data_IF_938500133926
#
_entry.id   IF_938500133926
#
_cell.length_a   1.000
_cell.length_b   1.000
_cell.length_c   1.000
_cell.angle_alpha   90.00
_cell.angle_beta   90.00
_cell.angle_gamma   90.00
#
_symmetry.space_group_name_H-M   'P 1'
#
loop_
_entity.id
_entity.type
_entity.pdbx_description
1 polymer ?
#
# COMPACT_ATOMS: atom_id res chain seq x y z
N UNK A 1 52.63 45.77 37.37
CA UNK A 1 51.95 44.68 36.40
C UNK A 1 50.91 44.34 37.18
N UNK A 2 49.60 44.82 36.76
CA UNK A 2 48.31 44.07 36.93
C UNK A 2 47.91 42.62 36.74
N UNK A 3 48.00 41.62 37.23
CA UNK A 3 47.49 40.11 36.77
C UNK A 3 46.22 40.07 37.27
N UNK A 4 45.20 40.71 36.13
CA UNK A 4 43.65 40.84 35.75
C UNK A 4 43.11 39.33 36.07
N UNK A 5 43.34 38.58 37.30
CA UNK A 5 42.17 38.07 37.44
C UNK A 5 41.06 37.52 36.59
N UNK A 6 41.17 36.69 35.20
CA UNK A 6 40.03 36.80 34.96
C UNK A 6 39.31 35.15 35.08
N UNK A 7 37.97 35.70 35.71
CA UNK A 7 37.15 35.06 36.51
C UNK A 7 36.41 33.54 35.47
N UNK A 8 36.35 32.61 36.04
CA UNK A 8 36.03 31.73 35.61
C UNK A 8 34.40 31.50 35.05
N UNK A 9 34.10 31.81 33.90
CA UNK A 9 33.15 31.57 33.72
C UNK A 9 32.62 30.14 33.04
N UNK A 10 31.49 29.42 33.31
CA UNK A 10 31.44 27.71 33.05
C UNK A 10 31.12 28.27 31.23
N UNK A 11 31.94 27.76 30.35
CA UNK A 11 32.10 27.50 28.78
C UNK A 11 30.69 27.42 28.00
N UNK A 12 30.27 28.45 27.84
CA UNK A 12 29.00 28.47 27.20
C UNK A 12 28.66 27.51 26.11
N UNK A 13 27.39 27.32 25.93
CA UNK A 13 26.93 25.82 25.12
C UNK A 13 27.43 26.81 23.82
N UNK A 14 27.51 27.98 23.50
CA UNK A 14 27.75 28.35 22.05
C UNK A 14 29.32 28.57 21.58
N UNK A 15 29.73 28.84 23.12
CA UNK A 15 31.60 28.65 22.67
C UNK A 15 32.00 26.90 22.28
N UNK A 16 31.03 26.41 23.27
CA UNK A 16 31.69 25.07 22.76
C UNK A 16 31.65 24.48 20.99
N UNK A 17 30.43 24.81 20.64
CA UNK A 17 30.43 25.01 19.26
C UNK A 17 31.36 25.39 18.71
N UNK A 18 32.11 26.63 18.81
CA UNK A 18 32.73 27.18 18.25
C UNK A 18 34.43 26.89 18.24
N UNK A 19 34.84 25.98 19.56
CA UNK A 19 35.44 25.88 20.03
C UNK A 19 36.08 24.13 19.10
N UNK A 20 34.95 23.80 19.24
CA UNK A 20 34.69 22.22 18.26
C UNK A 20 34.79 22.75 16.81
N UNK A 21 34.13 23.66 15.95
CA UNK A 21 34.12 23.82 14.64
C UNK A 21 36.23 24.41 14.54
N UNK A 22 36.50 24.93 15.70
CA UNK A 22 37.78 25.79 15.47
C UNK A 22 38.95 24.38 15.38
N UNK A 23 38.66 23.50 16.68
CA UNK A 23 39.44 22.50 16.29
C UNK A 23 39.69 21.64 15.15
N UNK A 24 38.68 21.63 14.14
CA UNK A 24 38.54 21.14 12.77
C UNK A 24 39.05 21.87 12.31
N UNK A 25 39.12 23.10 12.36
CA UNK A 25 39.52 24.60 11.18
C UNK A 25 38.75 24.78 10.38
N UNK A 26 37.62 24.51 10.43
CA UNK A 26 36.14 24.98 9.82
C UNK A 26 36.15 25.95 9.85
N UNK A 27 35.65 27.14 8.61
CA UNK A 27 34.48 28.46 8.78
C UNK A 27 33.28 28.00 8.70
N UNK A 28 32.29 28.77 9.27
CA UNK A 28 31.04 28.89 9.36
C UNK A 28 30.36 28.61 7.95
N UNK A 29 31.17 29.22 6.75
CA UNK A 29 30.51 29.17 5.69
C UNK A 29 30.69 27.29 4.93
N UNK A 30 32.30 27.07 5.12
CA UNK A 30 32.47 25.45 5.00
C UNK A 30 31.47 24.60 5.30
N UNK A 31 30.86 24.50 6.69
CA UNK A 31 30.02 23.55 7.99
C UNK A 31 28.58 23.86 6.72
N UNK A 32 28.42 25.35 6.74
CA UNK A 32 26.98 25.63 5.78
C UNK A 32 26.81 24.73 4.90
N UNK A 33 28.04 25.07 3.49
CA UNK A 33 27.93 24.22 2.51
C UNK A 33 27.57 22.26 3.10
N UNK A 34 28.21 21.69 3.78
CA UNK A 34 28.37 20.54 4.33
C UNK A 34 27.08 20.01 4.37
N UNK A 35 26.26 20.83 5.94
CA UNK A 35 25.02 20.36 6.28
C UNK A 35 23.82 20.99 6.10
N UNK A 36 24.19 22.08 5.05
CA UNK A 36 22.52 22.71 4.35
C UNK A 36 22.41 23.71 5.16
N UNK A 37 23.19 24.61 5.91
CA UNK A 37 22.36 25.05 6.82
C UNK A 37 22.95 26.67 6.69
N UNK A 38 22.27 27.84 6.78
CA UNK A 38 22.57 28.85 6.14
C UNK A 38 23.53 29.85 7.67
N UNK A 39 24.89 30.07 7.03
CA UNK A 39 25.80 30.43 7.79
C UNK A 39 25.20 31.69 9.17
N UNK A 40 24.23 32.38 8.83
CA UNK A 40 23.55 33.01 10.08
C UNK A 40 23.02 32.11 11.22
N UNK A 41 22.56 31.32 10.90
CA UNK A 41 22.09 30.35 11.84
C UNK A 41 23.00 29.55 12.42
N UNK A 42 24.43 29.25 12.14
CA UNK A 42 25.30 28.91 13.06
C UNK A 42 25.52 29.84 14.05
N UNK A 43 25.83 31.02 12.80
CA UNK A 43 26.53 32.30 14.31
C UNK A 43 25.46 32.37 14.95
N UNK A 44 24.00 31.83 14.85
CA UNK A 44 23.24 32.36 15.78
C UNK A 44 22.93 31.05 17.10
N UNK A 45 23.65 30.44 16.49
CA UNK A 45 24.10 29.04 17.79
C UNK A 45 24.94 28.92 18.27
N UNK A 46 26.04 29.49 17.97
CA UNK A 46 27.50 29.66 18.04
C UNK A 46 27.74 31.18 19.52
N UNK A 47 26.42 32.16 19.22
CA UNK A 47 25.86 32.90 20.31
C UNK A 47 25.30 33.23 21.13
N UNK A 48 24.37 31.37 21.14
CA UNK A 48 23.22 31.25 22.05
C UNK A 48 21.78 31.21 21.72
N UNK A 49 21.64 31.93 20.33
CA UNK A 49 20.79 32.34 20.56
C UNK A 49 19.54 31.49 19.79
N UNK A 50 19.25 30.45 20.47
CA UNK A 50 18.44 29.38 20.08
C UNK A 50 16.66 30.01 20.14
N UNK A 51 16.65 31.46 20.20
CA UNK A 51 14.73 31.26 20.06
C UNK A 51 15.00 32.41 19.14
N UNK A 52 14.21 32.61 18.07
CA UNK A 52 14.09 33.10 16.80
C UNK A 52 12.80 33.44 16.13
N UNK A 53 12.42 35.10 16.17
CA UNK A 53 11.02 35.01 15.87
C UNK A 53 10.81 34.24 14.29
N UNK A 54 11.84 34.04 13.49
CA UNK A 54 11.47 33.69 12.11
C UNK A 54 12.20 32.53 12.13
N UNK A 55 12.48 31.70 12.52
CA UNK A 55 12.51 30.04 12.94
C UNK A 55 11.70 29.45 13.81
N UNK A 56 10.72 28.57 13.28
CA UNK A 56 10.18 27.90 14.78
C UNK A 56 11.04 26.87 15.51
N UNK A 57 10.94 26.53 16.93
CA UNK A 57 11.49 25.94 17.82
C UNK A 57 11.86 24.31 17.50
N UNK A 58 10.89 23.97 17.14
CA UNK A 58 11.03 22.66 16.16
C UNK A 58 12.47 22.51 14.98
N UNK A 59 12.34 24.01 13.99
CA UNK A 59 13.71 23.68 13.30
C UNK A 59 15.17 24.19 14.17
N UNK A 60 14.61 24.91 14.74
CA UNK A 60 15.73 25.63 15.62
C UNK A 60 16.81 24.08 16.32
N UNK A 61 15.64 23.55 17.00
CA UNK A 61 16.34 22.02 17.67
C UNK A 61 16.44 20.73 16.47
N UNK A 62 16.27 21.16 15.61
CA UNK A 62 16.98 20.17 14.25
C UNK A 62 18.01 20.86 14.18
N UNK A 63 18.46 22.30 13.70
CA UNK A 63 19.26 22.84 13.56
C UNK A 63 20.67 22.56 14.16
N UNK A 64 20.43 22.85 15.89
CA UNK A 64 21.45 22.61 16.70
C UNK A 64 21.62 20.98 16.64
N UNK A 65 20.78 19.78 16.58
CA UNK A 65 21.27 18.61 16.32
C UNK A 65 22.31 18.59 15.05
N UNK A 66 21.66 19.08 14.32
CA UNK A 66 22.36 18.87 13.21
C UNK A 66 24.03 18.94 13.12
N UNK A 67 24.42 20.33 13.82
CA UNK A 67 25.78 20.80 13.83
C UNK A 67 26.51 20.17 14.59
N UNK A 68 25.65 19.91 15.82
CA UNK A 68 26.35 19.54 17.15
C UNK A 68 26.25 17.78 16.80
N UNK A 69 25.79 17.21 15.90
CA UNK A 69 26.31 15.57 14.92
C UNK A 69 27.76 15.70 14.04
N UNK A 70 27.35 16.92 13.36
CA UNK A 70 28.38 16.99 12.44
C UNK A 70 29.73 17.86 13.36
N UNK A 71 29.64 18.44 14.06
CA UNK A 71 30.96 18.44 15.46
C UNK A 71 31.39 17.20 15.76
N UNK A 72 30.30 16.40 15.87
CA UNK A 72 30.81 15.18 16.45
C UNK A 72 30.36 15.41 18.58
N UNK A 73 29.83 16.28 18.90
CA UNK A 73 29.77 16.82 20.02
C UNK A 73 28.70 15.65 20.76
N UNK A 74 28.59 15.87 22.35
CA UNK A 74 27.60 14.68 22.71
C UNK A 74 26.19 15.52 23.01
N UNK A 75 25.43 14.35 22.46
CA UNK A 75 23.94 14.91 22.54
C UNK A 75 23.05 15.49 23.84
N UNK A 76 23.77 15.10 24.83
CA UNK A 76 23.28 15.81 26.48
C UNK A 76 23.77 17.18 26.50
N UNK A 77 24.57 17.46 25.42
CA UNK A 77 24.74 19.43 25.53
C UNK A 77 23.75 20.46 24.91
N UNK A 78 22.50 19.54 24.47
CA UNK A 78 21.74 20.18 24.13
C UNK A 78 20.64 19.57 23.99
N UNK A 79 20.09 18.36 25.07
CA UNK A 79 18.68 17.69 25.22
C UNK A 79 17.75 18.21 26.05
N UNK A 80 18.78 19.29 27.07
CA UNK A 80 17.39 19.68 27.95
C UNK A 80 17.48 20.92 27.54
N UNK A 81 17.88 21.51 26.37
CA UNK A 81 17.55 22.89 25.63
C UNK A 81 16.20 23.38 25.30
N UNK A 82 15.52 24.18 25.76
CA UNK A 82 14.49 25.32 25.20
C UNK A 82 14.51 25.59 24.25
N UNK A 83 13.74 25.96 23.20
CA UNK A 83 14.28 26.14 21.86
C UNK A 83 12.80 27.49 21.53
N UNK A 84 12.05 27.81 22.82
CA UNK A 84 10.99 28.55 23.08
C UNK A 84 9.81 28.04 22.91
N UNK A 85 8.64 27.76 22.66
CA UNK A 85 7.38 27.28 22.84
C UNK A 85 6.98 26.46 21.58
N UNK A 86 6.83 25.51 21.61
CA UNK A 86 6.80 24.24 20.93
C UNK A 86 5.40 24.62 20.65
N UNK A 87 4.98 24.75 19.06
CA UNK A 87 3.48 25.66 18.88
C UNK A 87 2.94 24.31 18.83
N UNK A 88 2.24 23.91 19.77
CA UNK A 88 1.05 22.50 20.28
C UNK A 88 0.59 22.35 18.73
N UNK A 89 0.89 21.73 17.77
CA UNK A 89 0.22 20.92 16.68
C UNK A 89 -0.99 20.60 16.89
N UNK A 90 -1.79 21.70 16.71
CA UNK A 90 -3.53 20.73 17.03
C UNK A 90 -4.01 19.90 15.90
N UNK A 91 -2.89 19.49 15.14
CA UNK A 91 -3.27 17.98 14.65
C UNK A 91 -4.14 17.05 14.97
N UNK A 92 -4.36 17.03 16.09
CA UNK A 92 -4.64 15.85 16.52
C UNK A 92 -6.65 16.28 16.41
N UNK A 93 -7.23 17.53 16.51
CA UNK A 93 -8.52 17.97 15.73
C UNK A 93 -8.75 17.67 14.45
N UNK A 94 -7.63 17.32 13.93
CA UNK A 94 -7.73 17.04 12.62
C UNK A 94 -7.02 16.03 12.01
N UNK A 95 -6.50 15.25 12.82
CA UNK A 95 -6.46 13.77 12.69
C UNK A 95 -7.41 12.83 12.67
N UNK A 96 -8.24 13.18 11.03
CA UNK A 96 -9.47 12.40 10.63
C UNK A 96 -8.87 11.26 9.71
N UNK A 97 -8.80 10.01 11.08
CA UNK A 97 -9.08 8.62 10.72
C UNK A 97 -8.72 8.10 9.44
N UNK A 98 -8.02 7.57 8.90
CA UNK A 98 -7.48 7.42 7.75
C UNK A 98 -8.37 5.83 7.72
N UNK A 99 -9.51 5.57 7.88
CA UNK A 99 -10.61 4.83 7.40
C UNK A 99 -10.36 4.47 5.82
N UNK A 100 -9.35 3.43 5.79
CA UNK A 100 -9.30 2.57 4.72
C UNK A 100 -10.83 2.57 3.86
N UNK A 101 -10.24 3.43 2.40
CA UNK A 101 -11.77 3.54 1.68
C UNK A 101 -12.17 1.81 0.84
N UNK A 102 -11.15 1.46 0.80
CA UNK A 102 -11.74 -0.50 0.40
C UNK A 102 -11.84 -1.34 1.50
N UNK A 103 -12.68 -1.03 2.34
CA UNK A 103 -13.36 -2.16 3.08
C UNK A 103 -14.15 -3.32 2.07
N UNK A 104 -13.49 -4.03 1.40
CA UNK A 104 -13.93 -4.84 0.94
C UNK A 104 -14.87 -6.05 1.77
N UNK A 105 -16.21 -6.41 1.59
CA UNK A 105 -17.01 -7.14 2.77
C UNK A 105 -16.32 -8.36 2.66
N UNK A 106 -16.34 -8.50 3.85
CA UNK A 106 -15.92 -9.80 3.92
C UNK A 106 -16.15 -11.07 4.32
N UNK A 107 -17.21 -11.08 2.71
CA UNK A 107 -17.95 -12.29 2.20
C UNK A 107 -17.15 -13.43 1.97
N UNK A 108 -16.07 -13.69 2.19
CA UNK A 108 -14.81 -15.01 2.49
C UNK A 108 -15.32 -15.54 3.52
N UNK A 109 -15.61 -15.19 4.51
CA UNK A 109 -15.54 -15.41 5.75
C UNK A 109 -17.03 -16.29 5.93
N UNK A 110 -18.18 -15.68 5.36
CA UNK A 110 -19.54 -16.59 5.49
C UNK A 110 -19.58 -17.95 4.74
N UNK A 111 -19.09 -17.47 3.35
CA UNK A 111 -19.31 -18.51 2.21
C UNK A 111 -17.94 -19.73 2.81
N UNK A 112 -16.76 -19.36 3.61
CA UNK A 112 -15.95 -20.76 4.62
C UNK A 112 -17.08 -20.80 5.28
N UNK A 113 -17.76 -20.75 6.06
CA UNK A 113 -18.83 -21.52 7.19
C UNK A 113 -19.68 -22.10 6.35
N UNK A 114 -20.19 -21.85 5.36
CA UNK A 114 -21.12 -22.51 4.09
C UNK A 114 -20.25 -24.28 3.63
N UNK A 115 -19.06 -23.58 3.19
CA UNK A 115 -18.42 -25.04 2.71
C UNK A 115 -18.02 -26.26 4.04
N UNK A 116 -17.77 -25.69 5.25
CA UNK A 116 -17.52 -26.00 6.50
C UNK A 116 -19.31 -26.78 6.36
N UNK A 117 -19.71 -26.19 6.73
CA UNK A 117 -21.22 -26.74 6.25
C UNK A 117 -21.85 -28.10 6.11
N UNK A 118 -21.23 -28.20 4.99
CA UNK A 118 -21.29 -28.82 3.53
C UNK A 118 -20.64 -29.86 3.88
N UNK A 119 -19.47 -29.76 3.97
CA UNK A 119 -18.38 -30.96 4.36
C UNK A 119 -18.61 -31.69 5.40
N UNK A 120 -19.43 -31.63 6.73
CA UNK A 120 -19.69 -31.84 7.67
C UNK A 120 -20.89 -32.54 7.82
N UNK A 121 -21.89 -32.10 6.46
CA UNK A 121 -22.96 -32.90 6.12
C UNK A 121 -22.55 -34.08 5.64
N UNK A 122 -22.01 -33.99 4.26
CA UNK A 122 -21.51 -34.96 3.66
C UNK A 122 -20.44 -36.26 4.33
N UNK A 123 -19.75 -35.83 5.18
CA UNK A 123 -19.21 -37.11 5.98
C UNK A 123 -20.43 -37.64 6.57
N UNK A 124 -21.62 -36.63 7.53
CA UNK A 124 -22.32 -37.41 8.19
C UNK A 124 -22.85 -38.33 7.49
N UNK A 125 -23.36 -38.22 6.10
CA UNK A 125 -24.08 -38.97 5.31
C UNK A 125 -23.56 -40.27 4.80
N UNK A 126 -22.07 -39.70 4.53
CA UNK A 126 -21.06 -41.08 4.28
C UNK A 126 -20.80 -42.00 5.24
N UNK A 127 -20.91 -41.51 6.78
CA UNK A 127 -20.48 -42.42 7.69
C UNK A 127 -21.97 -43.21 8.26
N UNK A 128 -23.33 -42.30 7.97
CA UNK A 128 -24.77 -43.35 8.30
C UNK A 128 -24.78 -44.49 7.19
N UNK A 129 -24.31 -44.17 6.05
CA UNK A 129 -24.66 -45.04 4.80
C UNK A 129 -23.82 -46.10 5.08
N UNK A 130 -22.39 -46.19 5.36
CA UNK A 130 -21.44 -46.95 5.80
C UNK A 130 -21.76 -47.97 7.00
N UNK A 131 -22.38 -47.36 8.19
CA UNK A 131 -23.00 -48.03 9.11
C UNK A 131 -24.23 -49.10 8.81
N UNK A 132 -24.78 -48.14 7.96
CA UNK A 132 -26.08 -48.88 7.53
C UNK A 132 -26.20 -50.35 6.61
N UNK A 133 -25.18 -50.08 5.68
CA UNK A 133 -24.52 -51.43 5.20
C UNK A 133 -23.83 -52.25 6.07
N UNK A 134 -23.12 -51.90 6.99
CA UNK A 134 -21.97 -52.41 7.64
C UNK A 134 -23.59 -53.91 8.41
N UNK A 135 -24.39 -53.15 8.78
CA UNK A 135 -25.66 -54.12 9.66
C UNK A 135 -26.73 -54.72 8.08
N UNK A 136 -26.80 -54.44 7.31
CA UNK A 136 -27.46 -55.75 6.50
C UNK A 136 -26.10 -56.17 6.10
N UNK A 137 -24.96 -56.08 6.10
CA UNK A 137 -24.13 -57.37 5.47
C UNK A 137 -23.50 -58.33 7.08
N UNK A 138 -23.98 -58.20 7.97
CA UNK A 138 -24.48 -59.17 9.57
C UNK A 138 -25.46 -59.60 9.07
N UNK A 139 -26.61 -58.98 8.59
CA UNK A 139 -28.02 -59.82 8.84
C UNK A 139 -28.12 -60.95 7.44
N UNK A 140 -27.30 -60.42 6.68
CA UNK A 140 -26.94 -61.51 5.56
C UNK A 140 -25.99 -62.90 5.74
N UNK A 141 -24.95 -62.20 7.16
CA UNK A 141 -24.29 -62.94 7.74
C UNK A 141 -24.60 -64.22 8.85
N UNK A 142 -25.57 -64.35 9.60
CA UNK A 142 -26.60 -64.56 10.36
C UNK A 142 -27.61 -65.64 9.77
N UNK A 143 -28.28 -65.21 8.76
CA UNK A 143 -29.21 -65.77 8.21
C UNK A 143 -28.09 -66.94 7.22
N UNK A 144 -27.32 -66.85 6.52
CA UNK A 144 -26.25 -67.74 5.96
C UNK A 144 -25.68 -68.83 7.36
N UNK A 145 -25.41 -68.24 8.66
CA UNK A 145 -25.10 -69.41 9.26
C UNK A 145 -26.17 -70.20 10.04
N UNK A 146 -27.35 -69.37 10.22
CA UNK A 146 -28.62 -70.66 10.24
C UNK A 146 -28.92 -71.38 9.45
N UNK A 147 -28.85 -70.69 8.33
CA UNK A 147 -29.19 -72.08 6.43
C UNK A 147 -28.26 -73.11 6.93
N UNK A 148 -26.89 -72.97 7.52
CA UNK A 148 -25.30 -73.76 7.58
C UNK A 148 -26.30 -75.00 8.74
N UNK A 149 -26.42 -74.43 9.66
CA UNK A 149 -26.43 -75.10 11.15
C UNK A 149 -27.62 -76.28 10.62
N UNK A 150 -28.86 -75.74 10.44
CA UNK A 150 -29.84 -76.13 10.13
C UNK A 150 -29.61 -77.64 9.05
N UNK A 151 -28.95 -77.15 8.32
CA UNK A 151 -28.55 -77.92 7.09
C UNK A 151 -27.92 -79.63 7.92
N UNK A 152 -27.04 -78.89 8.96
CA UNK A 152 -25.87 -80.09 9.64
C UNK A 152 -27.41 -80.67 10.46
N UNK A 153 -28.37 -79.78 11.03
CA UNK A 153 -29.34 -81.18 11.62
C UNK A 153 -30.06 -82.12 10.85
N UNK A 154 -30.82 -81.65 10.02
CA UNK A 154 -30.88 -82.58 8.59
C UNK A 154 -30.16 -83.77 8.55
N UNK A 155 -28.93 -83.50 8.23
CA UNK A 155 -27.94 -84.39 7.76
C UNK A 155 -27.97 -85.89 8.98
N UNK A 156 -28.22 -85.70 10.43
CA UNK A 156 -28.40 -86.64 11.17
C UNK A 156 -28.83 -87.71 11.13
N UNK A 157 -30.27 -87.65 10.58
CA UNK A 157 -31.31 -88.95 10.57
C UNK A 157 -31.51 -89.93 9.47
N UNK A 158 -30.20 -90.02 8.68
CA UNK A 158 -30.19 -91.29 7.72
C UNK A 158 -28.24 -91.69 7.69
N UNK A 159 -27.84 -92.30 8.41
CA UNK A 159 -26.97 -93.58 8.55
C UNK A 159 -26.55 -94.35 9.84
N UNK A 160 -27.42 -95.57 9.66
CA UNK A 160 -27.48 -96.55 10.63
C UNK A 160 -26.11 -97.18 9.09
N UNK A 161 -25.34 -98.01 10.32
CA UNK A 161 -24.77 -99.09 10.04
C UNK A 161 -23.60 -99.27 8.71
N UNK A 162 -22.43 -98.65 8.85
CA UNK A 162 -21.17 -99.64 8.59
C UNK A 162 -19.69 -99.50 8.74
N UNK A 163 -19.02 -100.06 9.03
CA UNK A 163 -17.71 -100.07 9.34
C UNK A 163 -17.00 -99.17 7.51
N UNK A 164 -15.45 -99.05 7.50
CA UNK A 164 -14.48 -98.87 8.56
C UNK A 164 -13.51 -97.59 8.31
N UNK A 165 -12.67 -97.33 9.15
CA UNK A 165 -11.41 -96.25 8.53
C UNK A 165 -10.52 -96.74 8.09
N UNK A 166 -9.29 -96.08 8.08
CA UNK A 166 -8.93 -94.64 8.23
C UNK A 166 -7.98 -94.55 6.94
N UNK A 167 -7.58 -93.08 6.83
CA UNK A 167 -6.17 -92.55 6.66
C UNK A 167 -5.61 -91.21 6.33
N UNK A 168 -5.15 -90.69 7.27
CA UNK A 168 -3.83 -89.93 6.89
C UNK A 168 -4.13 -88.45 6.39
N UNK A 169 -4.42 -87.02 7.18
CA UNK A 169 -3.78 -86.39 7.53
C UNK A 169 -2.44 -85.98 6.94
N UNK A 170 -1.52 -84.93 6.36
CA UNK A 170 -2.02 -83.30 6.77
C UNK A 170 -1.99 -82.22 5.68
N UNK A 171 -1.63 -81.03 5.90
CA UNK A 171 -1.23 -80.33 7.50
C UNK A 171 -2.20 -78.98 7.41
N UNK A 172 -2.11 -78.45 8.23
CA UNK A 172 -2.01 -77.25 8.79
C UNK A 172 -1.16 -75.98 8.38
N UNK A 173 -1.07 -74.93 8.08
CA UNK A 173 -0.39 -73.81 9.06
C UNK A 173 -0.27 -72.63 8.33
N UNK A 174 -0.41 -71.20 9.58
CA UNK A 174 -1.07 -69.97 8.85
C UNK A 174 -0.37 -69.04 8.99
N UNK A 175 -0.84 -67.97 9.48
CA UNK A 175 -0.69 -66.76 10.19
C UNK A 175 0.58 -65.47 9.02
N UNK A 176 -0.31 -64.46 9.07
CA UNK A 176 0.50 -62.52 9.58
C UNK A 176 1.31 -62.11 10.53
N UNK A 177 1.76 -61.30 10.71
CA UNK A 177 1.69 -60.04 10.12
C UNK A 177 2.76 -59.31 10.31
N UNK A 178 3.00 -58.02 10.10
CA UNK A 178 4.06 -57.30 10.73
C UNK A 178 4.87 -56.19 10.08
N UNK A 179 5.23 -55.13 10.32
CA UNK A 179 4.36 -53.46 10.43
C UNK A 179 5.78 -52.40 10.57
N UNK A 180 4.98 -51.58 11.17
CA UNK A 180 5.83 -50.10 11.69
C UNK A 180 7.05 -49.47 11.34
N UNK A 181 7.12 -48.23 10.29
CA UNK A 181 7.30 -46.93 10.82
C UNK A 181 9.03 -46.14 10.49
N UNK A 182 8.98 -45.32 10.86
CA UNK A 182 10.41 -44.27 11.01
C UNK A 182 11.05 -44.17 9.70
N UNK A 183 11.46 -42.72 9.33
CA UNK A 183 11.22 -41.30 9.51
C UNK A 183 12.63 -41.16 10.21
N UNK A 184 13.71 -40.39 9.42
CA UNK A 184 14.38 -38.73 9.74
C UNK A 184 14.46 -38.18 8.71
N UNK A 185 14.35 -36.96 9.05
CA UNK A 185 15.38 -35.60 8.17
C UNK A 185 16.86 -35.61 7.93
N UNK A 186 17.48 -34.98 7.45
CA UNK A 186 18.12 -33.50 7.76
C UNK A 186 19.22 -33.43 6.57
N UNK A 187 19.04 -32.03 6.24
CA UNK A 187 20.10 -31.00 5.68
C UNK A 187 20.95 -31.04 4.62
N UNK A 188 21.35 -30.36 3.89
CA UNK A 188 22.50 -29.91 3.43
C UNK A 188 22.30 -27.78 2.70
N UNK A 189 23.20 -26.84 2.52
CA UNK A 189 22.77 -26.03 2.27
C UNK A 189 24.19 -25.67 1.62
N UNK A 190 24.35 -24.45 0.74
CA UNK A 190 25.43 -23.41 1.09
C UNK A 190 26.03 -22.58 -0.13
N UNK A 191 26.16 -21.60 -0.67
CA UNK A 191 26.73 -20.58 -0.91
C UNK A 191 26.86 -20.64 -3.10
N UNK A 192 26.16 -19.50 -3.37
CA UNK A 192 26.45 -17.75 -3.56
C UNK A 192 27.67 -17.55 -4.52
N UNK A 193 27.77 -16.52 -4.78
CA UNK A 193 28.97 -15.62 -5.38
C UNK A 193 27.88 -14.96 -6.36
N UNK A 194 27.98 -12.82 -6.42
CA UNK A 194 29.30 -12.14 -6.55
C UNK A 194 29.71 -12.70 -7.73
N UNK A 195 30.09 -11.36 -8.72
CA UNK A 195 29.49 -10.32 -8.98
C UNK A 195 30.02 -9.55 -10.41
N UNK A 196 29.81 -8.56 -11.04
CA UNK A 196 30.25 -6.75 -10.76
C UNK A 196 29.71 -5.95 -12.03
N UNK A 197 29.74 -4.41 -11.34
CA UNK A 197 29.65 -3.45 -12.39
C UNK A 197 29.55 -3.39 -13.50
N UNK A 198 28.58 -2.42 -14.70
CA UNK A 198 29.11 -2.07 -15.63
C UNK A 198 28.42 -0.16 -15.76
N UNK A 199 29.09 0.97 -15.97
CA UNK A 199 28.10 2.24 -16.02
C UNK A 199 29.81 3.08 -16.73
N UNK A 200 29.53 3.49 -18.00
CA UNK A 200 29.70 4.44 -18.93
C UNK A 200 28.86 5.02 -19.80
N UNK A 201 28.45 6.29 -20.10
CA UNK A 201 29.40 7.73 -20.15
C UNK A 201 29.79 7.73 -21.96
N UNK A 202 28.99 8.33 -22.91
CA UNK A 202 30.04 9.14 -23.68
C UNK A 202 29.69 10.29 -24.27
N UNK A 203 30.25 11.34 -25.07
CA UNK A 203 30.15 12.40 -24.51
C UNK A 203 30.52 13.03 -25.94
N UNK A 204 29.36 14.11 -26.25
CA UNK A 204 29.32 14.67 -28.44
C UNK A 204 29.31 15.79 -28.39
N UNK A 205 30.06 16.83 -28.44
CA UNK A 205 29.80 18.36 -29.36
C UNK A 205 28.93 19.20 -29.37
N UNK A 206 29.60 20.08 -28.58
CA UNK A 206 28.67 21.53 -29.26
C UNK A 206 29.03 22.00 -30.47
N UNK A 207 27.96 22.48 -31.19
CA UNK A 207 28.68 23.94 -32.17
C UNK A 207 28.21 24.82 -31.77
N UNK A 208 28.92 25.98 -32.70
CA UNK A 208 28.43 27.45 -32.24
C UNK A 208 29.05 28.21 -33.86
N UNK A 209 27.73 28.56 -33.98
CA UNK A 209 27.66 29.60 -34.81
C UNK A 209 26.06 30.14 -35.08
N UNK A 210 25.63 31.47 -34.81
CA UNK A 210 26.09 33.14 -35.42
C UNK A 210 26.01 33.33 -37.03
N UNK A 211 25.32 33.75 -37.35
CA UNK A 211 25.16 34.48 -38.33
C UNK A 211 23.40 34.95 -39.11
N UNK A 212 23.04 36.13 -39.61
CA UNK A 212 23.34 37.09 -39.12
C UNK A 212 21.94 38.10 -40.11
N UNK A 213 21.82 39.48 -39.90
CA UNK A 213 20.48 40.06 -40.49
C UNK A 213 19.14 39.76 -39.39
N UNK A 214 18.82 40.90 -39.22
CA UNK A 214 18.93 42.40 -39.83
C UNK A 214 18.21 42.56 -41.08
N UNK A 215 17.27 43.45 -41.51
CA UNK A 215 16.80 44.86 -40.99
C UNK A 215 15.48 45.03 -40.17
N UNK A 216 15.16 46.11 -39.98
CA UNK A 216 13.63 47.14 -39.43
C UNK A 216 12.71 47.36 -40.92
N UNK A 217 11.40 47.37 -39.92
CA UNK A 217 10.87 48.34 -40.07
C UNK A 217 9.25 48.15 -39.61
N UNK A 218 9.04 49.61 -39.10
CA UNK A 218 7.43 49.72 -37.95
C UNK A 218 6.41 50.32 -39.12
N UNK A 219 4.98 49.86 -39.29
CA UNK A 219 3.87 50.52 -39.52
C UNK A 219 2.67 49.42 -39.46
N UNK A 220 1.45 50.06 -39.33
CA UNK A 220 0.83 50.66 -38.57
C UNK A 220 -0.75 50.80 -39.45
N UNK A 221 -1.41 50.66 -38.51
CA UNK A 221 -3.00 51.18 -39.14
C UNK A 221 -4.14 50.30 -39.82
N UNK A 222 -5.59 50.21 -39.54
CA UNK A 222 -6.48 49.45 -39.98
C UNK A 222 -6.95 48.48 -41.10
N UNK A 223 -7.00 47.52 -40.13
CA UNK A 223 -8.93 47.12 -40.78
C UNK A 223 -9.35 47.44 -42.57
N UNK A 224 -9.96 46.52 -43.16
CA UNK A 224 -11.39 46.69 -43.60
C UNK A 224 -12.31 45.63 -42.89
N UNK A 225 -13.52 45.62 -43.02
CA UNK A 225 -14.39 44.60 -42.25
C UNK A 225 -15.22 44.12 -43.02
N UNK A 226 -15.29 42.79 -44.10
CA UNK A 226 -16.78 42.47 -44.51
C UNK A 226 -16.76 40.92 -44.83
N UNK A 227 -17.65 40.46 -43.80
CA UNK A 227 -18.53 39.04 -44.52
C UNK A 227 -18.31 37.97 -45.08
N UNK A 228 -18.65 36.82 -44.11
CA UNK A 228 -18.99 35.73 -44.71
C UNK A 228 -18.49 34.65 -45.85
N UNK A 229 -18.12 33.67 -45.01
CA UNK A 229 -17.91 32.71 -45.52
C UNK A 229 -18.22 31.35 -45.01
N UNK A 230 -19.19 30.76 -45.11
CA UNK A 230 -19.55 29.35 -44.17
C UNK A 230 -19.14 27.85 -44.42
N UNK A 231 -17.94 27.77 -43.59
CA UNK A 231 -17.72 26.42 -43.45
C UNK A 231 -17.95 25.77 -42.19
N UNK A 232 -18.16 24.24 -42.66
CA UNK A 232 -18.59 23.13 -41.82
C UNK A 232 -17.69 22.69 -40.81
N UNK A 233 -17.84 23.10 -39.39
CA UNK A 233 -16.85 22.09 -38.44
C UNK A 233 -17.94 20.84 -38.14
N UNK A 234 -17.93 19.71 -39.18
CA UNK A 234 -18.10 18.87 -39.04
C UNK A 234 -18.90 18.48 -37.23
N UNK A 235 -20.04 18.22 -37.22
CA UNK A 235 -20.55 17.72 -35.77
C UNK A 235 -20.59 16.71 -35.67
N UNK A 236 -19.02 16.34 -34.78
CA UNK A 236 -19.16 15.13 -33.62
C UNK A 236 -20.44 14.78 -32.91
N UNK A 237 -21.04 13.95 -32.87
CA UNK A 237 -22.17 13.43 -32.16
C UNK A 237 -22.11 13.66 -30.69
N UNK A 238 -23.06 14.73 -29.99
CA UNK A 238 -22.54 14.59 -28.85
C UNK A 238 -22.71 13.19 -27.68
N UNK A 239 -21.67 13.03 -26.76
CA UNK A 239 -21.27 11.98 -26.13
C UNK A 239 -22.93 11.72 -25.25
N UNK A 240 -23.53 10.00 -25.42
CA UNK A 240 -24.41 9.54 -24.96
C UNK A 240 -25.27 10.04 -23.63
N UNK A 241 -25.61 10.98 -23.16
CA UNK A 241 -26.28 11.54 -22.32
C UNK A 241 -26.48 10.57 -20.79
N UNK A 242 -25.61 10.37 -20.14
CA UNK A 242 -25.50 9.29 -19.51
C UNK A 242 -26.41 10.29 -17.73
N UNK A 243 -27.34 9.52 -17.76
CA UNK A 243 -28.44 9.90 -16.93
C UNK A 243 -27.72 10.05 -15.23
N UNK A 244 -27.05 10.79 -14.53
CA UNK A 244 -26.70 11.21 -13.55
C UNK A 244 -26.56 12.99 -13.24
N UNK A 245 -26.80 13.16 -12.01
CA UNK A 245 -26.57 14.38 -11.32
C UNK A 245 -25.15 14.85 -11.45
N UNK A 246 -24.02 13.96 -11.54
CA UNK A 246 -22.75 14.05 -11.87
C UNK A 246 -21.94 13.08 -12.72
N UNK A 247 -21.86 13.59 -14.33
CA UNK A 247 -20.61 12.97 -14.88
C UNK A 247 -19.52 13.31 -15.07
N UNK A 248 -18.52 11.70 -14.82
CA UNK A 248 -17.16 12.40 -14.99
C UNK A 248 -15.77 11.92 -16.02
N UNK A 249 -15.50 12.11 -17.12
CA UNK A 249 -14.96 11.44 -17.88
C UNK A 249 -13.45 11.72 -18.14
N UNK A 250 -12.88 10.59 -18.27
CA UNK A 250 -11.12 10.64 -18.51
C UNK A 250 -10.97 10.71 -19.72
N UNK A 251 -10.62 11.92 -20.35
CA UNK A 251 -10.35 12.60 -22.13
C UNK A 251 -8.82 11.88 -22.28
N UNK A 252 -7.77 12.22 -21.65
CA UNK A 252 -6.38 11.80 -22.32
C UNK A 252 -5.90 11.00 -20.98
N UNK A 253 -4.54 11.07 -20.33
CA UNK A 253 -4.31 9.94 -19.56
C UNK A 253 -5.01 9.42 -18.58
N UNK A 254 -4.21 9.12 -17.58
CA UNK A 254 -5.03 8.65 -16.29
C UNK A 254 -5.42 9.29 -15.37
N UNK A 255 -6.25 9.63 -14.28
CA UNK A 255 -6.15 10.53 -13.13
C UNK A 255 -6.75 9.68 -12.35
N UNK A 256 -6.29 10.67 -10.66
CA UNK A 256 -6.88 9.76 -9.67
C UNK A 256 -7.90 10.59 -9.50
N UNK A 257 -8.98 10.21 -9.22
CA UNK A 257 -10.25 10.92 -8.68
C UNK A 257 -10.66 10.19 -7.05
N UNK A 258 -11.43 10.70 -6.45
CA UNK A 258 -11.71 10.54 -4.91
C UNK A 258 -13.27 11.84 -4.78
N UNK A 259 -14.59 11.10 -4.96
CA UNK A 259 -15.76 11.14 -4.81
C UNK A 259 -16.30 11.04 -4.25
N UNK A 260 -17.28 12.18 -3.46
CA UNK A 260 -17.55 11.54 -2.05
C UNK A 260 -18.81 12.33 -1.90
N UNK A 261 -20.29 11.60 -1.23
CA UNK A 261 -21.31 11.78 -1.27
C UNK A 261 -21.58 13.03 0.08
N UNK A 262 -22.58 13.66 0.31
CA UNK A 262 -22.72 14.96 1.22
C UNK A 262 -22.45 14.28 2.35
N UNK A 263 -23.21 13.02 2.78
CA UNK A 263 -22.40 12.57 4.03
C UNK A 263 -21.05 11.86 4.61
N UNK A 264 -20.02 12.32 3.39
CA UNK A 264 -18.65 12.06 3.41
C UNK A 264 -19.02 11.05 3.20
N UNK A 265 -19.41 10.09 2.98
CA UNK A 265 -19.68 8.59 2.70
C UNK A 265 -18.57 8.95 0.84
N UNK A 266 -17.66 7.58 0.57
CA UNK A 266 -16.52 7.65 -0.62
C UNK A 266 -17.58 6.79 -1.63
N UNK A 267 -17.85 7.41 -2.90
CA UNK A 267 -18.67 6.69 -3.65
C UNK A 267 -17.58 5.95 -4.83
N UNK A 268 -16.71 7.01 -4.99
CA UNK A 268 -15.42 6.33 -5.64
C UNK A 268 -13.78 6.93 -5.41
N UNK A 269 -12.75 6.48 -5.14
CA UNK A 269 -11.09 6.14 -4.97
C UNK A 269 -10.66 5.01 -5.55
N UNK A 270 -10.19 5.63 -6.89
CA UNK A 270 -9.13 4.94 -7.10
C UNK A 270 -8.58 5.88 -8.53
N UNK A 271 -8.03 5.36 -9.66
CA UNK A 271 -6.99 5.54 -10.50
C UNK A 271 -8.01 4.79 -11.53
N UNK A 272 -8.56 5.87 -12.66
CA UNK A 272 -8.98 5.67 -13.50
C UNK A 272 -8.28 6.28 -15.01
N UNK A 273 -8.43 5.38 -15.93
CA UNK A 273 -8.11 5.32 -17.15
C UNK A 273 -8.87 6.12 -18.59
N UNK A 274 -8.23 6.46 -19.61
CA UNK A 274 -8.70 6.85 -20.54
C UNK A 274 -10.26 6.19 -20.96
N UNK A 275 -11.22 7.48 -21.43
CA UNK A 275 -12.39 6.44 -21.69
C UNK A 275 -13.02 5.54 -20.52
N UNK A 276 -12.66 5.71 -19.32
CA UNK A 276 -13.72 5.54 -17.96
C UNK A 276 -14.31 6.43 -18.02
N UNK A 277 -16.25 6.42 -17.86
CA UNK A 277 -16.67 7.09 -18.01
C UNK A 277 -17.60 7.19 -16.19
N UNK A 278 -18.04 8.02 -15.58
CA UNK A 278 -18.62 7.32 -14.13
C UNK A 278 -20.21 8.32 -14.13
N UNK A 279 -20.83 7.94 -13.43
CA UNK A 279 -22.21 8.42 -13.74
C UNK A 279 -22.52 8.33 -12.22
N UNK A 280 -23.04 9.29 -11.63
CA UNK A 280 -23.58 9.33 -10.18
C UNK A 280 -25.04 10.07 -10.15
N UNK A 281 -25.36 9.86 -9.09
CA UNK A 281 -26.85 10.58 -8.53
C UNK A 281 -26.48 11.19 -7.40
N UNK A 282 -26.96 12.48 -7.10
CA UNK A 282 -26.98 13.25 -5.46
C UNK A 282 -26.98 14.95 -5.96
N UNK A 283 -26.75 15.58 -4.88
CA UNK A 283 -27.22 16.74 -4.51
C UNK A 283 -26.23 17.72 -3.70
N UNK A 284 -25.65 16.90 -3.29
CA UNK A 284 -24.18 17.58 -2.93
C UNK A 284 -22.58 16.33 -3.19
N UNK A 285 -21.38 16.83 -4.10
CA UNK A 285 -21.23 16.24 -3.72
C UNK A 285 -19.10 16.76 -3.50
N UNK A 286 -18.33 16.21 -3.20
CA UNK A 286 -16.88 16.54 -2.76
C UNK A 286 -16.01 16.16 -3.56
N UNK A 287 -15.33 16.74 -4.48
CA UNK A 287 -14.12 15.80 -5.88
C UNK A 287 -12.92 16.28 -5.05
N UNK A 288 -12.00 15.72 -5.21
CA UNK A 288 -10.20 15.37 -5.84
C UNK A 288 -10.27 15.04 -6.69
N UNK A 289 -9.41 15.82 -7.74
CA UNK A 289 -9.09 15.35 -8.93
C UNK A 289 -7.14 15.60 -9.06
N UNK A 290 -7.00 14.26 -9.00
CA UNK A 290 -5.06 14.48 -9.44
C UNK A 290 -4.47 14.82 -10.35
N UNK A 291 -5.23 14.54 -11.84
CA UNK A 291 -4.93 15.40 -12.92
C UNK A 291 -5.68 15.93 -13.51
N UNK A 292 -5.94 17.19 -12.78
CA UNK A 292 -7.37 17.99 -13.67
C UNK A 292 -7.49 18.06 -15.46
N UNK A 293 -6.37 17.98 -15.70
CA UNK A 293 -6.09 18.67 -17.17
C UNK A 293 -6.52 17.39 -18.26
N UNK A 294 -6.88 16.23 -17.52
CA UNK A 294 -7.11 15.05 -18.49
C UNK A 294 -8.68 14.50 -17.79
N UNK A 295 -9.07 15.43 -17.42
CA UNK A 295 -10.64 14.77 -17.14
C UNK A 295 -12.00 16.48 -17.34
N UNK A 296 -12.64 15.72 -18.09
CA UNK A 296 -14.26 16.00 -17.94
C UNK A 296 -15.30 16.32 -16.55
N UNK A 297 -15.82 17.09 -16.46
CA UNK A 297 -16.54 17.25 -15.34
C UNK A 297 -18.02 17.70 -15.91
N UNK A 298 -19.31 17.17 -15.65
CA UNK A 298 -20.52 17.72 -16.22
C UNK A 298 -21.51 17.56 -14.79
N UNK A 299 -21.97 18.76 -14.28
CA UNK A 299 -22.97 18.67 -13.05
C UNK A 299 -24.30 19.16 -13.36
N UNK A 300 -25.23 18.67 -13.64
CA UNK A 300 -26.40 18.20 -13.78
C UNK A 300 -26.37 19.15 -15.14
N UNK A 301 -26.08 18.24 -15.99
CA UNK A 301 -25.92 18.85 -17.65
C UNK A 301 -24.95 20.12 -17.82
N UNK A 302 -24.48 20.57 -16.89
CA UNK A 302 -23.47 22.00 -16.97
C UNK A 302 -22.31 21.05 -16.67
N UNK A 303 -21.41 21.76 -17.78
CA UNK A 303 -19.77 21.21 -17.91
C UNK A 303 -18.99 22.40 -16.70
N UNK A 304 -18.53 21.50 -15.81
CA UNK A 304 -17.97 22.53 -14.54
C UNK A 304 -16.09 22.69 -14.73
N UNK A 305 -16.29 24.08 -15.36
CA UNK A 305 -14.56 23.57 -15.10
C UNK A 305 -13.63 24.19 -14.30
N UNK A 306 -12.68 23.12 -14.29
CA UNK A 306 -11.50 22.88 -13.49
C UNK A 306 -10.44 23.76 -13.62
N UNK A 307 -10.64 24.61 -12.39
CA UNK A 307 -9.24 25.65 -12.15
C UNK A 307 -8.59 24.59 -11.63
N UNK A 308 -7.38 25.16 -12.50
CA UNK A 308 -5.88 24.11 -12.09
C UNK A 308 -5.34 24.59 -11.25
N UNK A 309 -5.73 24.99 -10.02
CA UNK A 309 -4.63 25.15 -8.98
C UNK A 309 -3.10 23.73 -8.53
N UNK A 310 -2.24 24.24 -9.74
CA UNK A 310 -1.29 23.30 -9.67
C UNK A 310 -1.45 21.75 -10.04
N UNK A 311 -1.28 20.71 -9.31
CA UNK A 311 -1.61 19.33 -10.08
C UNK A 311 -3.16 18.73 -9.75
N UNK A 312 -3.42 19.13 -8.62
CA UNK A 312 -4.87 18.85 -8.12
C UNK A 312 -6.07 19.62 -8.09
N UNK A 313 -6.63 19.05 -8.38
CA UNK A 313 -8.32 20.07 -8.33
C UNK A 313 -9.22 19.57 -7.41
N UNK A 314 -9.40 20.21 -6.32
CA UNK A 314 -10.57 20.14 -4.94
C UNK A 314 -11.49 20.98 -4.74
N UNK A 315 -12.59 20.56 -5.26
CA UNK A 315 -14.22 21.49 -5.13
C UNK A 315 -14.91 20.68 -4.27
N UNK A 316 -15.91 21.65 -4.07
CA UNK A 316 -17.52 20.83 -3.66
C UNK A 316 -17.81 21.40 -4.94
N UNK A 317 -19.17 20.56 -5.31
CA UNK A 317 -20.80 20.72 -6.20
C UNK A 317 -21.60 20.46 -5.19
N UNK A 318 -22.21 21.73 -4.78
CA UNK A 318 -23.40 22.09 -4.21
C UNK A 318 -24.07 22.91 -5.08
N UNK A 319 -25.60 23.12 -4.34
CA UNK A 319 -26.34 23.99 -5.12
C UNK A 319 -25.41 25.85 -5.06
N UNK A 320 -25.92 26.23 -5.97
CA UNK A 320 -25.52 27.40 -5.80
C UNK A 320 -26.74 28.54 -4.50
#
# INVERSE_FOLDING_TARGET
METKTQADQPISLGDKFREAREALNLSLEDVSKQITLRPAILAQIENNEFIQKNVPAAFMKGYVRNYGKFLRLPESLWADLSFGEDEQNDLGKNARSTRSVNQYSSHSRWVGYLTALVLLVALSMTGLWWWQNYQKSNEERDTLVQSYVSNVETTQTVSESSSVSPTELPSVQPIQPENTQANSMEMAEVKASQEVISAQTEQNVLPKSITSGEDTTLNEIAIPDTQSAVEDPTISPPPPAAQGDLVVEILKNTSWLSIKDQNRKVLAQKEYKQGEVLTFSGNEFSLIVGAPGNVRITYKGQDYPLKVDGRVAKFKLSQP
#
